data_IF_016131291796
#
_entry.id   IF_016131291796
#
_cell.length_a   1.000
_cell.length_b   1.000
_cell.length_c   1.000
_cell.angle_alpha   90.00
_cell.angle_beta   90.00
_cell.angle_gamma   90.00
#
_symmetry.space_group_name_H-M   'P 1'
#
loop_
_entity.id
_entity.type
_entity.pdbx_description
1 polymer ?
#
# COMPACT_ATOMS: atom_id res chain seq x y z
N UNK A 1 -15.33 3.59 -17.42
CA UNK A 1 -14.01 4.16 -17.57
C UNK A 1 -12.96 3.18 -16.72
N UNK A 2 -11.80 2.69 -17.11
CA UNK A 2 -11.00 1.86 -16.17
C UNK A 2 -10.06 2.60 -15.78
N UNK A 3 -9.77 2.85 -14.49
CA UNK A 3 -9.11 3.50 -13.92
C UNK A 3 -7.55 2.78 -13.76
N UNK A 4 -6.44 3.55 -14.91
CA UNK A 4 -4.86 2.79 -15.22
C UNK A 4 -4.05 4.30 -13.61
N UNK A 5 -3.50 3.62 -12.98
CA UNK A 5 -2.93 4.18 -11.82
C UNK A 5 -1.39 4.06 -12.09
N UNK A 6 -0.61 5.42 -12.85
CA UNK A 6 0.81 5.06 -13.15
C UNK A 6 1.87 4.90 -11.95
N UNK A 7 1.65 4.39 -10.90
CA UNK A 7 2.47 3.72 -9.93
C UNK A 7 2.35 2.29 -10.14
N UNK A 8 1.06 1.47 -10.74
CA UNK A 8 1.45 0.20 -10.73
C UNK A 8 2.15 -0.55 -11.91
N UNK A 9 2.56 -1.59 -11.53
CA UNK A 9 3.61 -2.29 -12.03
C UNK A 9 3.02 -3.55 -12.89
N UNK A 10 2.32 -3.84 -14.02
CA UNK A 10 1.40 -4.84 -14.24
C UNK A 10 2.48 -5.79 -14.19
N UNK A 11 3.97 -6.04 -14.71
CA UNK A 11 4.86 -6.79 -14.82
C UNK A 11 5.19 -7.40 -13.51
N UNK A 12 4.99 -6.63 -12.48
CA UNK A 12 5.67 -7.17 -11.01
C UNK A 12 4.44 -7.39 -9.91
N UNK A 13 3.00 -7.04 -10.77
CA UNK A 13 1.88 -6.93 -10.03
C UNK A 13 1.84 -5.95 -8.32
N UNK A 14 2.49 -4.88 -8.54
CA UNK A 14 3.14 -3.94 -7.32
C UNK A 14 2.73 -2.63 -7.39
N UNK A 15 2.67 -2.33 -6.45
CA UNK A 15 2.55 -0.56 -6.60
C UNK A 15 4.05 0.13 -6.77
N UNK A 16 4.94 0.83 -7.25
CA UNK A 16 6.00 1.14 -7.29
C UNK A 16 5.88 2.50 -6.52
N UNK A 17 5.12 3.04 -5.86
CA UNK A 17 5.01 4.27 -4.79
C UNK A 17 4.52 3.74 -3.34
N UNK A 18 4.16 2.31 -3.54
CA UNK A 18 3.68 1.70 -1.97
C UNK A 18 4.87 1.09 -1.69
N UNK A 19 5.38 0.65 -2.68
CA UNK A 19 6.63 0.01 -2.75
C UNK A 19 6.14 -1.84 -1.65
N UNK A 20 5.52 -2.38 -2.62
CA UNK A 20 4.43 -3.54 -2.25
C UNK A 20 3.17 -3.71 -2.86
N UNK A 21 1.88 -3.95 -1.90
CA UNK A 21 0.84 -4.50 -2.48
C UNK A 21 0.19 -3.17 -2.89
N UNK A 22 -0.63 -3.28 -4.03
CA UNK A 22 -1.67 -2.12 -4.97
C UNK A 22 -2.88 -2.09 -4.13
N UNK A 23 -3.28 -1.46 -3.06
CA UNK A 23 -4.38 -1.05 -2.38
C UNK A 23 -5.05 0.27 -2.37
N UNK A 24 -6.32 0.67 -2.79
CA UNK A 24 -6.82 1.96 -3.18
C UNK A 24 -6.40 2.51 -1.58
N UNK A 25 -6.47 3.62 -1.38
CA UNK A 25 -6.67 4.38 -0.26
C UNK A 25 -5.96 4.06 0.72
N UNK A 26 -4.85 3.25 0.58
CA UNK A 26 -3.76 2.97 1.57
C UNK A 26 -3.12 3.92 1.91
N UNK A 27 -2.77 4.70 2.53
CA UNK A 27 -1.52 5.91 3.12
C UNK A 27 -0.40 5.35 1.91
N UNK A 28 -0.41 6.62 1.16
CA UNK A 28 0.76 6.69 0.18
C UNK A 28 0.17 6.45 -1.14
N UNK A 29 -1.12 6.03 -1.49
CA UNK A 29 -1.88 5.87 -2.57
C UNK A 29 -2.36 7.00 -3.13
N UNK A 30 -2.96 7.35 -4.49
CA UNK A 30 -3.17 8.58 -4.97
C UNK A 30 -4.53 8.63 -4.72
N UNK A 31 -5.75 7.99 -4.02
CA UNK A 31 -6.57 7.61 -3.82
C UNK A 31 -7.23 8.19 -2.39
N UNK A 32 -6.10 8.04 -1.64
CA UNK A 32 -6.16 8.11 -0.04
C UNK A 32 -7.04 9.39 0.29
N UNK A 33 -7.68 9.80 1.16
CA UNK A 33 -9.11 10.27 1.67
C UNK A 33 -10.06 11.11 -0.20
N UNK A 34 -9.80 10.45 -1.43
CA UNK A 34 -10.45 10.60 -2.27
C UNK A 34 -11.73 9.42 -2.52
N UNK A 35 -12.01 8.69 -1.74
CA UNK A 35 -12.92 7.49 -2.24
C UNK A 35 -13.53 7.22 -0.63
N UNK A 36 -15.08 6.70 -0.80
CA UNK A 36 -15.28 5.91 0.61
C UNK A 36 -14.58 4.83 0.69
N UNK A 37 -14.38 3.99 1.59
CA UNK A 37 -13.67 2.42 2.02
C UNK A 37 -14.58 2.10 2.49
N UNK A 38 -15.07 0.83 1.83
CA UNK A 38 -15.83 -0.10 2.95
C UNK A 38 -15.09 -0.51 4.06
N UNK A 39 -15.67 -1.55 5.16
CA UNK A 39 -14.87 -1.85 6.00
C UNK A 39 -14.15 -2.93 5.77
N UNK A 40 -14.55 -3.64 5.17
CA UNK A 40 -13.79 -4.84 4.60
C UNK A 40 -12.47 -4.20 4.08
N UNK A 41 -12.44 -2.82 3.32
CA UNK A 41 -11.24 -2.52 2.77
C UNK A 41 -10.19 -2.06 4.06
N UNK A 42 -11.03 -1.39 4.73
CA UNK A 42 -10.25 -0.77 5.36
C UNK A 42 -9.41 -1.70 6.45
N UNK A 43 -10.30 -3.16 6.92
CA UNK A 43 -9.13 -3.86 7.88
C UNK A 43 -8.14 -4.27 6.78
N UNK A 44 -8.52 -4.57 5.37
CA UNK A 44 -7.60 -5.09 4.99
C UNK A 44 -5.89 -4.41 4.72
N UNK A 45 -6.70 -2.76 4.28
CA UNK A 45 -5.42 -1.87 4.93
C UNK A 45 -4.53 -1.90 5.88
N UNK A 46 -5.15 -1.95 6.99
CA UNK A 46 -4.99 -2.25 8.30
C UNK A 46 -3.76 -3.48 8.50
N UNK A 47 -4.21 -4.55 7.97
CA UNK A 47 -3.25 -5.80 8.00
C UNK A 47 -1.66 -5.22 7.37
N UNK A 48 -1.85 -5.24 6.09
CA UNK A 48 -0.95 -4.44 5.38
C UNK A 48 0.18 -3.88 6.09
N UNK A 49 -0.69 -2.36 6.78
CA UNK A 49 0.71 -1.51 7.26
C UNK A 49 0.91 -1.88 8.26
N UNK A 50 0.19 -3.38 9.38
CA UNK A 50 0.23 -3.72 10.76
C UNK A 50 1.79 -4.41 9.89
N UNK A 51 1.79 -5.37 9.05
CA UNK A 51 3.04 -5.78 8.27
C UNK A 51 4.25 -5.90 7.70
N UNK A 52 3.36 -4.17 7.12
CA UNK A 52 4.97 -3.24 6.78
C UNK A 52 5.12 -2.78 7.84
N UNK A 53 4.89 -2.10 8.90
CA UNK A 53 5.41 -1.61 9.85
C UNK A 53 6.07 -2.84 10.67
N UNK A 54 5.78 -3.77 10.67
CA UNK A 54 6.81 -4.60 11.68
C UNK A 54 7.90 -5.17 10.87
N UNK A 55 7.76 -5.11 9.43
CA UNK A 55 8.89 -5.80 8.89
C UNK A 55 9.99 -4.00 8.72
N UNK A 56 9.86 -3.10 8.83
CA UNK A 56 10.52 -1.60 9.20
C UNK A 56 11.14 -1.77 10.32
N UNK A 57 10.74 -2.06 11.38
CA UNK A 57 11.25 -3.00 12.65
C UNK A 57 11.92 -3.23 12.58
N UNK A 58 12.58 -4.25 11.54
CA UNK A 58 13.29 -5.59 11.83
C UNK A 58 14.72 -4.98 10.98
N UNK A 59 14.69 -3.59 9.94
CA UNK A 59 15.54 -3.05 9.03
C UNK A 59 16.20 -2.04 9.96
N UNK A 60 15.83 -1.57 11.11
CA UNK A 60 17.01 -0.69 11.51
C UNK A 60 17.89 -1.19 12.52
N UNK A 61 17.92 -2.36 12.71
CA UNK A 61 18.91 -3.12 13.32
C UNK A 61 19.68 -3.72 12.23
N UNK A 62 20.49 -3.05 11.62
CA UNK A 62 21.42 -3.39 10.99
C UNK A 62 22.43 -2.46 10.07
N UNK A 63 22.23 -1.45 10.97
CA UNK A 63 23.89 0.04 10.45
C UNK A 63 24.12 0.70 11.50
N UNK A 64 24.91 -0.63 12.25
CA UNK A 64 26.31 0.34 12.43
C UNK A 64 27.47 0.04 12.25
#
# INVERSE_FOLDING_TARGET
MTFHCKNYDISADRCKKLSGECVPARKGCVLEGRMVVSEELAERIRRINEATARRSLKQDVGQQ
#
